data_IF_159544655275
#
_entry.id   IF_159544655275
#
_cell.length_a   1.000
_cell.length_b   1.000
_cell.length_c   1.000
_cell.angle_alpha   90.00
_cell.angle_beta   90.00
_cell.angle_gamma   90.00
#
_symmetry.space_group_name_H-M   'P 1'
#
loop_
_entity.id
_entity.type
_entity.pdbx_description
1 polymer ?
#
# COMPACT_ATOMS: atom_id res chain seq x y z
N UNK A 1 -76.30 49.84 79.28
CA UNK A 1 -77.37 50.12 78.03
C UNK A 1 -76.69 51.34 77.65
N UNK A 2 -76.70 52.20 77.87
CA UNK A 2 -76.08 53.49 77.44
C UNK A 2 -74.55 53.42 76.77
N UNK A 3 -73.73 52.61 77.95
CA UNK A 3 -71.91 52.88 77.62
C UNK A 3 -71.95 51.23 76.29
N UNK A 4 -72.94 50.44 76.34
CA UNK A 4 -72.77 49.50 75.38
C UNK A 4 -73.38 49.77 74.26
N UNK A 5 -74.36 50.69 74.12
CA UNK A 5 -74.94 51.72 72.99
C UNK A 5 -73.74 52.36 72.15
N UNK A 6 -72.58 53.14 72.91
CA UNK A 6 -71.70 53.71 72.53
C UNK A 6 -70.64 53.30 72.24
N UNK A 7 -70.55 51.58 72.41
CA UNK A 7 -68.84 51.20 72.05
C UNK A 7 -69.47 50.07 70.86
N UNK A 8 -70.59 50.10 70.71
CA UNK A 8 -71.10 49.37 69.44
C UNK A 8 -71.18 50.37 68.04
N UNK A 9 -71.26 51.37 68.40
CA UNK A 9 -71.52 52.37 67.22
C UNK A 9 -69.33 52.97 67.26
N UNK A 10 -68.82 52.73 68.21
CA UNK A 10 -67.28 53.18 67.93
C UNK A 10 -66.65 51.89 66.71
N UNK A 11 -67.09 50.72 67.21
CA UNK A 11 -66.70 49.00 66.45
C UNK A 11 -67.34 49.69 65.14
N UNK A 12 -68.65 50.13 64.78
CA UNK A 12 -69.16 50.09 63.27
C UNK A 12 -68.29 51.33 62.92
N UNK A 13 -67.78 52.32 63.32
CA UNK A 13 -67.13 53.42 62.30
C UNK A 13 -65.60 52.81 61.91
N UNK A 14 -64.82 51.56 63.25
CA UNK A 14 -63.99 51.36 62.56
C UNK A 14 -63.66 50.43 61.39
N UNK A 15 -64.73 49.63 60.89
CA UNK A 15 -64.69 48.69 60.37
C UNK A 15 -65.56 49.04 58.94
N UNK A 16 -65.72 50.47 58.94
CA UNK A 16 -65.95 51.51 57.61
C UNK A 16 -65.31 52.31 56.46
N UNK A 17 -63.99 52.15 57.19
CA UNK A 17 -62.78 53.04 56.55
C UNK A 17 -61.52 52.33 55.97
N UNK A 18 -61.95 52.50 54.30
CA UNK A 18 -60.64 51.97 53.57
C UNK A 18 -59.68 52.13 54.01
N UNK A 19 -58.31 51.55 53.87
CA UNK A 19 -57.16 51.90 54.12
C UNK A 19 -56.59 52.18 52.62
N UNK A 20 -56.24 53.26 51.78
CA UNK A 20 -55.76 53.67 50.50
C UNK A 20 -54.47 53.77 51.08
N UNK A 21 -53.21 53.11 51.32
CA UNK A 21 -52.00 53.89 51.53
C UNK A 21 -51.11 53.32 50.17
N UNK A 22 -51.36 54.96 49.46
CA UNK A 22 -50.67 55.87 48.43
C UNK A 22 -49.56 56.78 49.35
N UNK A 23 -48.15 56.15 48.46
CA UNK A 23 -47.31 57.20 48.28
C UNK A 23 -46.89 58.87 49.35
N UNK A 24 -46.44 58.74 50.15
CA UNK A 24 -45.58 59.80 50.58
C UNK A 24 -45.65 60.07 51.90
N UNK A 25 -44.78 58.93 52.94
CA UNK A 25 -44.78 59.32 53.92
C UNK A 25 -43.17 60.20 54.35
N UNK A 26 -43.76 61.84 54.12
CA UNK A 26 -42.37 62.42 54.85
C UNK A 26 -42.85 61.90 55.63
N UNK A 27 -41.83 62.00 56.68
CA UNK A 27 -41.20 61.57 58.41
C UNK A 27 -41.65 63.04 58.80
N UNK A 28 -41.86 63.41 59.83
CA UNK A 28 -41.85 64.39 60.20
C UNK A 28 -40.93 64.67 60.87
N UNK A 29 -39.55 65.40 60.85
CA UNK A 29 -38.49 65.29 62.27
C UNK A 29 -38.80 66.29 62.88
N UNK A 30 -39.73 66.56 63.73
CA UNK A 30 -40.01 67.84 63.98
C UNK A 30 -39.74 67.64 66.06
N UNK A 31 -38.08 67.89 65.80
CA UNK A 31 -37.89 67.78 66.95
C UNK A 31 -38.07 69.21 67.72
N UNK A 32 -39.04 70.15 66.96
CA UNK A 32 -40.04 71.45 67.11
C UNK A 32 -40.92 71.11 68.24
N UNK A 33 -41.75 69.92 68.14
CA UNK A 33 -42.92 69.44 69.06
C UNK A 33 -42.36 69.34 70.46
N UNK A 34 -40.86 68.56 70.80
CA UNK A 34 -40.65 68.39 72.17
C UNK A 34 -39.85 70.06 72.75
N UNK A 35 -39.69 70.48 71.48
CA UNK A 35 -39.15 72.01 72.18
C UNK A 35 -40.52 72.80 72.82
N UNK A 36 -41.45 72.61 71.86
CA UNK A 36 -42.91 73.30 71.93
C UNK A 36 -43.61 72.66 73.44
N UNK A 37 -43.47 71.41 73.79
CA UNK A 37 -43.86 71.00 75.00
C UNK A 37 -42.67 71.54 76.02
N UNK A 38 -41.46 71.53 75.65
CA UNK A 38 -40.64 72.02 77.30
C UNK A 38 -40.94 73.35 77.50
N UNK A 39 -40.98 74.23 76.23
CA UNK A 39 -41.30 75.30 76.33
C UNK A 39 -42.60 75.98 76.54
N UNK A 40 -43.36 75.07 76.94
CA UNK A 40 -45.04 75.58 77.13
C UNK A 40 -45.08 74.90 78.33
N UNK A 41 -44.38 74.01 79.15
CA UNK A 41 -44.02 73.50 80.73
C UNK A 41 -43.39 74.70 81.03
N UNK A 42 -41.79 75.51 80.81
CA UNK A 42 -41.56 76.24 81.46
C UNK A 42 -42.54 77.35 81.37
N UNK A 43 -43.22 78.06 80.19
CA UNK A 43 -43.93 78.91 80.16
C UNK A 43 -45.23 79.11 81.53
N UNK A 44 -45.62 77.67 81.22
CA UNK A 44 -46.66 77.60 82.58
C UNK A 44 -46.24 77.65 83.87
N UNK A 45 -45.02 76.98 84.30
CA UNK A 45 -44.27 77.60 85.67
C UNK A 45 -43.98 78.85 86.11
N UNK A 46 -43.55 79.07 85.08
CA UNK A 46 -43.12 80.77 85.48
C UNK A 46 -44.87 81.57 85.63
N UNK A 47 -45.66 81.10 84.89
CA UNK A 47 -47.02 81.89 85.23
C UNK A 47 -47.84 81.42 86.66
N UNK A 48 -47.17 80.27 86.86
CA UNK A 48 -47.72 79.71 88.25
C UNK A 48 -47.26 80.28 89.67
N UNK A 49 -45.42 80.57 89.04
CA UNK A 49 -44.86 81.17 89.85
C UNK A 49 -45.25 83.03 90.38
N UNK A 50 -45.59 83.84 89.29
CA UNK A 50 -46.22 84.80 89.09
C UNK A 50 -47.83 85.18 89.91
N UNK A 51 -48.21 83.98 89.58
CA UNK A 51 -49.95 84.02 90.30
C UNK A 51 -49.60 83.37 91.69
N UNK A 52 -48.42 83.02 92.28
CA UNK A 52 -48.51 82.74 93.84
C UNK A 52 -47.73 83.75 94.31
N UNK A 53 -47.46 84.87 93.59
CA UNK A 53 -46.37 85.62 94.39
C UNK A 53 -47.50 86.74 94.75
N UNK A 54 -48.43 86.81 93.35
CA UNK A 54 -50.12 87.74 93.36
C UNK A 54 -50.37 87.66 94.52
N UNK A 55 -50.65 85.76 94.72
CA UNK A 55 -52.24 85.79 95.78
C UNK A 55 -51.60 85.83 97.34
N UNK A 56 -50.01 85.75 97.19
CA UNK A 56 -49.66 86.03 98.66
C UNK A 56 -49.57 87.58 98.76
N UNK A 57 -48.98 88.45 98.22
CA UNK A 57 -49.27 90.08 98.59
C UNK A 57 -50.60 90.26 98.79
N UNK A 58 -51.79 89.44 97.77
CA UNK A 58 -53.30 90.16 98.00
C UNK A 58 -54.00 89.38 99.41
N UNK A 59 -53.01 88.49 99.79
CA UNK A 59 -53.62 87.50 100.94
C UNK A 59 -52.78 88.13 102.16
N UNK A 60 -51.70 88.76 102.50
CA UNK A 60 -51.02 89.78 103.30
C UNK A 60 -52.00 90.72 103.46
N UNK A 61 -51.95 92.09 101.95
CA UNK A 61 -52.96 93.17 102.28
C UNK A 61 -54.42 92.67 102.93
N UNK A 62 -55.04 91.80 102.75
CA UNK A 62 -56.46 91.21 103.02
C UNK A 62 -56.43 90.93 104.88
N UNK A 63 -54.84 90.87 105.62
CA UNK A 63 -54.94 90.05 106.33
C UNK A 63 -54.60 91.50 107.14
N UNK A 64 -54.06 92.64 106.71
CA UNK A 64 -53.80 93.89 107.49
C UNK A 64 -54.89 94.62 107.05
N UNK A 65 -56.11 94.48 106.51
CA UNK A 65 -56.95 95.35 106.34
C UNK A 65 -58.26 94.44 107.24
N UNK A 66 -58.15 93.12 107.22
CA UNK A 66 -58.96 92.43 108.26
C UNK A 66 -58.49 93.18 110.53
N UNK A 67 -57.69 93.33 110.19
CA UNK A 67 -56.58 93.75 111.36
C UNK A 67 -57.39 95.50 111.43
N UNK A 68 -57.09 96.12 110.29
CA UNK A 68 -57.26 97.61 110.95
C UNK A 68 -59.11 97.52 111.28
N UNK A 69 -59.40 96.94 110.50
CA UNK A 69 -61.51 96.46 110.46
C UNK A 69 -61.80 96.10 112.32
N UNK A 70 -60.96 95.42 112.35
CA UNK A 70 -61.42 94.40 113.67
C UNK A 70 -60.87 95.54 114.65
N UNK A 71 -59.79 96.57 115.00
CA UNK A 71 -58.70 97.63 115.39
C UNK A 71 -60.41 98.61 115.10
N UNK A 72 -60.83 99.08 114.11
CA UNK A 72 -62.08 100.30 114.05
C UNK A 72 -63.05 99.48 114.94
N UNK A 73 -63.50 98.61 114.51
CA UNK A 73 -64.40 97.86 115.60
C UNK A 73 -64.59 97.84 117.08
N UNK A 74 -62.92 97.57 117.95
CA UNK A 74 -63.11 97.20 118.89
C UNK A 74 -62.67 99.23 119.44
N UNK A 75 -62.38 99.69 118.35
CA UNK A 75 -62.55 101.82 119.10
C UNK A 75 -63.85 102.05 119.28
N UNK A 76 -64.87 101.53 117.88
CA UNK A 76 -66.29 101.86 118.26
C UNK A 76 -66.83 100.77 119.52
N UNK A 77 -66.82 99.95 119.81
CA UNK A 77 -67.14 98.64 120.47
C UNK A 77 -66.48 99.88 121.97
N UNK A 78 -65.73 100.18 122.76
CA UNK A 78 -64.90 100.46 123.70
C UNK A 78 -65.57 102.07 123.86
N UNK A 79 -66.38 102.71 123.06
CA UNK A 79 -66.60 104.51 123.10
C UNK A 79 -67.90 104.24 123.57
N UNK A 80 -68.57 103.05 122.82
CA UNK A 80 -70.10 102.51 122.92
C UNK A 80 -70.20 101.84 124.85
N UNK A 81 -69.57 101.19 124.76
CA UNK A 81 -69.33 100.49 126.65
C UNK A 81 -68.86 101.39 127.48
N UNK A 82 -67.61 102.18 127.44
CA UNK A 82 -66.49 102.68 128.90
C UNK A 82 -67.64 104.20 128.63
N UNK A 83 -68.35 105.00 128.07
CA UNK A 83 -69.02 106.75 128.03
C UNK A 83 -69.96 106.35 129.49
N UNK A 84 -69.68 107.02 131.23
CA UNK A 84 -70.69 107.14 131.50
C UNK A 84 -71.61 108.27 131.18
N UNK A 85 -72.74 108.12 131.42
CA UNK A 85 -73.72 109.38 130.80
C UNK A 85 -72.88 110.47 131.20
N UNK A 86 -72.45 111.39 130.30
CA UNK A 86 -71.59 112.47 130.51
C UNK A 86 -72.78 113.62 130.90
N UNK A 87 -72.41 114.71 131.33
CA UNK A 87 -73.59 115.55 132.08
C UNK A 87 -74.01 116.51 130.74
N UNK A 88 -75.30 116.05 130.59
CA UNK A 88 -75.77 116.86 129.34
C UNK A 88 -76.21 118.51 129.50
N UNK A 89 -75.19 119.17 129.61
CA UNK A 89 -75.19 120.23 129.45
C UNK A 89 -74.46 121.36 128.41
N UNK A 90 -73.40 120.73 128.01
CA UNK A 90 -73.01 121.16 126.99
C UNK A 90 -72.78 120.62 125.37
N UNK A 91 -73.97 121.14 124.29
CA UNK A 91 -74.67 120.66 123.24
C UNK A 91 -73.47 120.20 122.48
N UNK A 92 -72.16 121.40 122.21
CA UNK A 92 -71.28 121.14 121.38
C UNK A 92 -70.42 119.98 121.50
N UNK A 93 -70.14 119.37 122.44
CA UNK A 93 -69.54 118.45 122.45
C UNK A 93 -70.37 117.08 122.26
N UNK A 94 -71.49 116.49 122.71
CA UNK A 94 -72.52 115.68 122.28
C UNK A 94 -72.38 115.58 120.62
N UNK A 95 -72.61 117.19 119.78
CA UNK A 95 -72.23 117.14 118.55
C UNK A 95 -71.59 116.74 117.56
N UNK A 96 -69.79 117.22 118.36
CA UNK A 96 -68.46 116.86 118.03
C UNK A 96 -68.50 114.97 117.86
N UNK A 97 -68.97 114.31 118.94
CA UNK A 97 -68.87 112.98 119.09
C UNK A 97 -69.75 111.62 118.31
N UNK A 98 -71.19 112.77 117.99
CA UNK A 98 -71.79 112.33 116.72
C UNK A 98 -71.25 112.42 115.45
N UNK A 99 -70.79 113.50 115.28
CA UNK A 99 -69.83 113.87 114.04
C UNK A 99 -68.78 112.67 113.61
N UNK A 100 -68.05 113.09 114.80
CA UNK A 100 -66.69 111.89 114.85
C UNK A 100 -67.22 109.85 114.48
N UNK A 101 -68.58 109.72 115.28
CA UNK A 101 -68.84 108.64 115.23
C UNK A 101 -69.51 108.28 113.67
N UNK A 102 -69.96 109.08 113.17
CA UNK A 102 -70.36 109.07 111.41
C UNK A 102 -69.25 109.21 110.35
N UNK A 103 -67.85 109.95 110.87
CA UNK A 103 -66.73 109.48 110.60
C UNK A 103 -66.12 108.26 109.72
N UNK A 104 -66.16 107.69 111.51
CA UNK A 104 -66.20 105.74 111.83
C UNK A 104 -66.68 104.90 111.67
N UNK A 105 -68.26 105.67 111.10
CA UNK A 105 -69.05 104.52 109.95
C UNK A 105 -68.77 104.81 108.98
N UNK A 106 -68.37 105.79 107.94
CA UNK A 106 -67.84 106.25 106.87
C UNK A 106 -66.71 105.27 106.47
N UNK A 107 -66.19 105.31 107.41
CA UNK A 107 -64.25 104.86 107.38
C UNK A 107 -64.66 103.08 107.49
N UNK A 108 -65.63 102.68 108.34
CA UNK A 108 -65.70 101.33 108.89
C UNK A 108 -66.55 100.70 107.08
N UNK A 109 -67.47 101.56 106.52
CA UNK A 109 -67.99 100.67 105.34
C UNK A 109 -67.05 100.85 104.06
N UNK A 110 -66.37 102.01 104.08
CA UNK A 110 -65.20 101.98 102.84
C UNK A 110 -64.26 100.91 103.43
N UNK A 111 -63.62 100.82 104.37
CA UNK A 111 -62.96 99.79 104.99
C UNK A 111 -63.40 98.23 104.40
N UNK A 112 -64.96 97.88 104.32
CA UNK A 112 -65.38 97.09 104.55
C UNK A 112 -65.95 96.43 102.88
N UNK A 113 -66.27 97.23 102.22
CA UNK A 113 -66.32 97.73 100.25
C UNK A 113 -64.60 97.24 100.01
N UNK A 114 -63.74 97.92 100.88
CA UNK A 114 -62.39 97.66 100.19
C UNK A 114 -61.52 95.82 100.34
N UNK A 115 -61.86 95.45 101.44
CA UNK A 115 -62.42 94.16 102.02
C UNK A 115 -63.04 93.20 101.50
N UNK A 116 -63.61 93.51 101.19
CA UNK A 116 -64.95 92.66 100.26
C UNK A 116 -64.45 92.69 98.75
N UNK A 117 -63.78 93.28 97.84
CA UNK A 117 -63.03 93.29 96.54
C UNK A 117 -61.82 92.55 96.52
N UNK A 118 -61.23 92.52 97.67
CA UNK A 118 -59.88 91.96 98.05
C UNK A 118 -60.36 90.38 97.97
N UNK A 119 -61.18 89.97 98.58
CA UNK A 119 -62.12 88.62 98.54
C UNK A 119 -62.23 88.21 97.44
N UNK A 120 -62.93 89.29 96.83
CA UNK A 120 -63.03 88.79 95.32
C UNK A 120 -61.94 88.38 94.24
N UNK A 121 -60.98 88.92 94.45
CA UNK A 121 -59.78 89.01 93.37
C UNK A 121 -58.82 87.78 94.43
N UNK A 122 -58.91 87.77 95.44
CA UNK A 122 -58.25 86.61 95.68
C UNK A 122 -59.23 85.30 95.24
N UNK A 123 -59.97 85.16 95.12
CA UNK A 123 -60.91 83.73 94.75
C UNK A 123 -61.09 83.48 93.19
N UNK A 124 -61.30 84.90 92.69
CA UNK A 124 -60.21 85.08 91.03
C UNK A 124 -59.45 84.37 90.94
N UNK A 125 -58.12 84.72 91.50
CA UNK A 125 -57.06 84.22 91.29
C UNK A 125 -56.48 83.03 92.27
N UNK A 126 -57.17 81.93 93.00
CA UNK A 126 -57.46 80.89 93.74
C UNK A 126 -57.86 79.72 92.11
N UNK A 127 -58.77 80.52 91.33
CA UNK A 127 -59.20 79.78 90.49
C UNK A 127 -58.58 79.39 89.35
N UNK A 128 -57.75 80.71 88.89
CA UNK A 128 -56.94 80.78 87.65
C UNK A 128 -55.49 79.34 88.10
N UNK A 129 -55.25 79.79 89.54
CA UNK A 129 -53.69 79.51 89.97
C UNK A 129 -54.29 77.81 89.41
N UNK A 130 -55.19 77.34 89.58
CA UNK A 130 -56.33 75.94 90.36
C UNK A 130 -56.11 75.21 88.70
N UNK A 131 -56.35 76.23 87.82
CA UNK A 131 -56.94 75.62 86.31
C UNK A 131 -55.25 75.65 85.34
N UNK A 132 -54.16 76.86 85.85
CA UNK A 132 -52.86 76.28 85.77
C UNK A 132 -52.19 75.17 86.12
N UNK A 133 -52.22 74.83 87.46
CA UNK A 133 -52.07 73.66 88.04
C UNK A 133 -52.21 72.14 87.19
N UNK A 134 -53.56 71.94 86.79
CA UNK A 134 -54.23 71.30 85.92
C UNK A 134 -53.61 71.42 84.69
N UNK A 135 -53.39 71.85 83.99
CA UNK A 135 -52.87 72.28 82.56
C UNK A 135 -51.30 71.46 82.45
N UNK A 136 -50.45 72.69 83.85
CA UNK A 136 -49.56 71.91 83.72
C UNK A 136 -49.26 70.48 83.68
N UNK A 137 -50.00 69.87 84.99
CA UNK A 137 -49.88 68.00 85.00
C UNK A 137 -50.17 67.84 83.88
N UNK A 138 -51.26 68.09 82.98
CA UNK A 138 -51.52 67.31 81.82
C UNK A 138 -50.43 67.70 81.27
N UNK A 139 -49.63 68.98 80.45
CA UNK A 139 -48.81 69.10 79.69
C UNK A 139 -47.38 68.00 80.27
N UNK A 140 -47.28 67.85 81.89
CA UNK A 140 -45.99 66.97 82.38
C UNK A 140 -46.19 65.79 81.95
N UNK A 141 -47.52 64.55 81.81
CA UNK A 141 -47.79 63.26 81.49
C UNK A 141 -47.67 63.25 79.82
N UNK A 142 -48.31 64.10 79.03
CA UNK A 142 -47.98 64.54 77.88
C UNK A 142 -46.36 64.12 77.20
N UNK A 143 -45.24 65.12 78.32
CA UNK A 143 -43.74 65.15 77.67
C UNK A 143 -43.11 63.85 77.99
N UNK A 144 -44.19 63.18 79.36
CA UNK A 144 -43.46 61.26 79.92
C UNK A 144 -43.73 60.49 78.55
N UNK A 145 -44.94 60.98 78.32
CA UNK A 145 -45.62 59.79 76.55
C UNK A 145 -44.62 59.68 76.20
N UNK A 146 -44.25 61.06 74.96
CA UNK A 146 -43.24 61.77 74.31
C UNK A 146 -42.02 60.94 74.27
N UNK A 147 -41.45 61.63 75.66
CA UNK A 147 -40.26 61.04 75.77
C UNK A 147 -40.17 59.22 75.70
N UNK A 148 -41.40 58.51 75.78
CA UNK A 148 -41.29 57.12 75.33
C UNK A 148 -41.59 56.61 74.07
N UNK A 149 -42.25 57.20 73.59
CA UNK A 149 -42.74 57.26 72.13
C UNK A 149 -41.31 57.61 71.38
N UNK A 150 -40.06 58.65 71.68
CA UNK A 150 -39.10 58.59 71.07
C UNK A 150 -37.87 57.62 71.48
N UNK A 151 -38.02 57.09 72.62
CA UNK A 151 -36.69 56.08 73.63
C UNK A 151 -37.89 54.84 72.27
N UNK A 152 -38.78 54.09 71.87
CA UNK A 152 -39.32 52.83 71.16
C UNK A 152 -38.92 53.46 69.92
N UNK A 153 -39.26 54.74 69.43
CA UNK A 153 -38.80 55.11 68.07
C UNK A 153 -37.04 54.61 67.58
N UNK A 154 -36.45 55.79 68.82
CA UNK A 154 -34.96 55.17 68.66
C UNK A 154 -34.66 53.71 68.80
N UNK A 155 -35.03 52.64 69.56
CA UNK A 155 -35.05 51.38 69.48
C UNK A 155 -35.05 50.50 68.34
N UNK A 156 -36.31 51.10 67.62
CA UNK A 156 -36.87 50.22 66.29
C UNK A 156 -35.74 51.13 65.00
N UNK A 157 -35.30 52.29 65.24
CA UNK A 157 -34.28 52.62 63.96
C UNK A 157 -32.98 52.14 64.38
N UNK A 158 -32.60 52.02 65.83
CA UNK A 158 -31.09 51.13 65.64
C UNK A 158 -30.98 49.84 65.00
N UNK A 159 -32.39 49.32 65.57
CA UNK A 159 -32.92 47.66 64.66
C UNK A 159 -32.86 47.81 63.36
N UNK A 160 -33.49 48.76 62.39
CA UNK A 160 -33.67 48.76 61.36
C UNK A 160 -32.28 48.95 60.92
N UNK A 161 -31.56 50.05 61.14
CA UNK A 161 -30.05 50.26 60.99
C UNK A 161 -29.04 48.98 60.77
N UNK A 162 -29.13 48.16 62.24
CA UNK A 162 -28.63 47.01 62.18
C UNK A 162 -28.95 45.82 61.11
N UNK A 163 -30.38 45.74 60.90
CA UNK A 163 -30.48 44.62 59.61
C UNK A 163 -29.91 45.61 57.96
N UNK A 164 -30.33 46.53 58.15
CA UNK A 164 -29.90 47.02 56.76
C UNK A 164 -28.26 46.99 56.78
N UNK A 165 -27.09 47.17 57.66
CA UNK A 165 -26.20 47.10 57.37
C UNK A 165 -25.60 45.51 57.24
N UNK A 166 -26.13 44.49 58.21
CA UNK A 166 -26.02 43.08 57.91
C UNK A 166 -26.46 42.67 56.36
N UNK A 167 -27.87 43.32 56.16
CA UNK A 167 -28.14 42.43 54.61
C UNK A 167 -27.21 43.66 53.64
N UNK A 168 -26.81 44.43 53.86
CA UNK A 168 -25.76 45.30 53.17
C UNK A 168 -24.33 44.29 53.25
N UNK A 169 -24.10 43.84 54.01
CA UNK A 169 -22.69 43.34 54.37
C UNK A 169 -23.07 41.93 53.48
N UNK A 170 -24.18 41.05 53.35
CA UNK A 170 -24.56 40.02 52.87
C UNK A 170 -24.40 40.13 51.24
N UNK A 171 -25.04 41.16 50.87
CA UNK A 171 -25.09 41.15 49.52
C UNK A 171 -23.68 41.86 49.09
N UNK A 172 -23.02 42.34 49.80
CA UNK A 172 -21.25 42.90 49.06
C UNK A 172 -20.51 41.66 49.33
N UNK A 173 -21.20 40.65 50.13
CA UNK A 173 -19.83 39.22 49.71
C UNK A 173 -20.39 38.08 48.25
N UNK A 174 -21.96 38.55 48.41
CA UNK A 174 -22.71 37.89 47.38
C UNK A 174 -21.93 38.24 45.89
N UNK A 175 -21.32 39.69 45.74
CA UNK A 175 -21.47 40.16 44.40
C UNK A 175 -19.85 39.98 44.42
N UNK A 176 -19.10 40.11 45.20
CA UNK A 176 -18.22 39.66 45.48
C UNK A 176 -17.75 38.34 44.81
N UNK A 177 -18.31 37.40 45.50
CA UNK A 177 -18.32 36.05 44.50
C UNK A 177 -18.97 35.80 43.57
N UNK A 178 -20.01 36.52 42.98
CA UNK A 178 -20.18 36.57 41.64
C UNK A 178 -18.89 36.86 40.11
N UNK A 179 -18.06 37.83 41.16
CA UNK A 179 -17.07 38.74 40.61
C UNK A 179 -15.99 38.05 40.40
N UNK A 180 -15.71 36.97 41.23
CA UNK A 180 -14.85 35.81 41.69
C UNK A 180 -15.01 35.22 40.43
N UNK A 181 -16.34 34.54 40.56
CA UNK A 181 -16.84 33.68 39.30
C UNK A 181 -17.05 33.82 38.35
N UNK A 182 -17.40 35.31 37.69
CA UNK A 182 -17.02 35.68 36.59
C UNK A 182 -15.41 35.68 35.72
N UNK A 183 -14.93 36.36 37.00
CA UNK A 183 -13.58 36.32 36.17
C UNK A 183 -12.39 35.19 36.01
N UNK A 184 -13.28 33.52 36.86
CA UNK A 184 -12.61 32.59 36.63
C UNK A 184 -13.28 32.04 35.08
N UNK A 185 -14.85 32.23 34.91
CA UNK A 185 -15.60 31.94 33.74
C UNK A 185 -14.70 32.06 32.48
N UNK A 186 -14.31 33.93 32.89
CA UNK A 186 -13.74 34.24 31.07
C UNK A 186 -12.25 33.79 31.40
N UNK A 187 -11.26 33.61 32.69
CA UNK A 187 -10.42 32.37 31.91
C UNK A 187 -10.49 31.42 31.02
N UNK A 188 -11.80 30.39 31.90
CA UNK A 188 -11.75 28.79 31.04
C UNK A 188 -11.86 29.39 29.53
N UNK A 189 -12.78 30.67 29.61
CA UNK A 189 -13.39 30.73 28.04
C UNK A 189 -12.48 31.17 27.00
N UNK A 190 -10.85 31.79 27.60
CA UNK A 190 -10.19 32.38 26.92
C UNK A 190 -9.06 30.92 26.61
N UNK A 191 -8.91 29.94 27.44
CA UNK A 191 -8.32 28.58 27.44
C UNK A 191 -8.94 28.00 25.84
N UNK A 192 -10.23 27.81 26.48
CA UNK A 192 -11.19 27.08 25.02
C UNK A 192 -11.20 27.70 23.73
N UNK A 193 -10.75 29.31 23.84
CA UNK A 193 -11.03 29.90 22.56
C UNK A 193 -9.36 29.24 22.18
N UNK A 194 -8.31 29.57 22.62
CA UNK A 194 -6.68 28.98 22.17
C UNK A 194 -6.63 27.70 21.69
N UNK A 195 -7.31 27.04 22.58
CA UNK A 195 -7.63 25.52 21.95
C UNK A 195 -8.70 24.79 20.69
N UNK A 196 -9.65 25.70 20.29
CA UNK A 196 -10.05 25.83 19.37
C UNK A 196 -9.59 26.56 18.08
N UNK A 197 -8.67 27.39 18.09
CA UNK A 197 -7.75 27.95 17.32
C UNK A 197 -6.40 26.92 16.84
N UNK A 198 -6.02 26.00 17.84
CA UNK A 198 -5.14 24.86 17.62
C UNK A 198 -5.44 23.85 17.14
N UNK A 199 -7.05 23.59 17.28
CA UNK A 199 -7.19 22.47 16.35
C UNK A 199 -7.36 22.95 15.21
N UNK A 200 -8.44 24.24 14.36
CA UNK A 200 -8.43 24.51 13.82
C UNK A 200 -7.41 24.59 12.69
N UNK A 201 -5.84 25.15 13.09
CA UNK A 201 -5.07 24.95 12.83
C UNK A 201 -4.35 23.78 12.14
N UNK A 202 -4.26 22.68 13.01
CA UNK A 202 -4.42 21.43 12.66
C UNK A 202 -5.46 20.63 11.88
N UNK A 203 -6.44 20.93 11.68
CA UNK A 203 -7.36 20.73 10.46
C UNK A 203 -6.79 21.22 9.10
N UNK A 204 -6.49 22.88 8.98
CA UNK A 204 -6.19 22.96 7.96
C UNK A 204 -4.65 22.45 7.75
N UNK A 205 -4.07 22.41 8.57
CA UNK A 205 -2.54 21.44 7.74
C UNK A 205 -2.90 20.10 7.47
N UNK A 206 -3.79 19.11 8.33
CA UNK A 206 -4.23 17.94 7.62
C UNK A 206 -5.03 18.22 6.36
N UNK A 207 -5.46 18.88 6.27
CA UNK A 207 -6.49 19.19 4.52
C UNK A 207 -5.41 19.72 3.65
N UNK A 208 -4.53 20.48 3.73
CA UNK A 208 -3.31 20.35 2.68
C UNK A 208 -2.36 18.99 2.85
N UNK A 209 -2.12 18.81 4.01
CA UNK A 209 -1.53 17.28 3.40
C UNK A 209 -2.59 16.31 3.01
N UNK A 210 -3.86 16.13 3.29
CA UNK A 210 -4.86 15.11 2.24
C UNK A 210 -4.92 15.51 0.96
N UNK A 211 -4.91 17.18 0.42
CA UNK A 211 -4.45 17.84 -0.86
C UNK A 211 -3.65 16.87 -1.60
N UNK A 212 -2.54 17.24 -0.77
CA UNK A 212 -1.05 16.96 -1.44
C UNK A 212 -1.15 15.28 -1.40
N UNK A 213 -1.64 14.46 -0.54
CA UNK A 213 -1.62 12.87 -0.71
C UNK A 213 -2.93 12.38 -2.07
N UNK A 214 -3.51 13.21 -2.23
CA UNK A 214 -4.54 12.94 -3.30
C UNK A 214 -4.15 13.30 -4.86
N UNK A 215 -3.29 13.93 -4.82
CA UNK A 215 -2.52 15.32 -5.87
C UNK A 215 -1.53 13.73 -6.31
N UNK A 216 -0.46 13.30 -5.14
CA UNK A 216 0.63 11.96 -5.20
C UNK A 216 0.08 10.93 -5.64
N UNK A 217 -1.60 10.29 -5.29
CA UNK A 217 -1.75 9.28 -5.79
C UNK A 217 -2.27 9.29 -7.08
N UNK A 218 -3.59 10.56 -7.46
CA UNK A 218 -3.45 10.77 -8.88
C UNK A 218 -2.17 10.68 -10.17
N UNK A 219 -1.30 11.28 -10.00
CA UNK A 219 0.17 11.16 -10.49
C UNK A 219 0.53 9.52 -11.10
N UNK A 220 0.74 8.86 -9.55
CA UNK A 220 0.45 7.31 -9.47
C UNK A 220 -0.27 6.56 -10.66
N UNK A 221 -1.37 6.87 -10.17
CA UNK A 221 -2.46 6.00 -11.11
C UNK A 221 -2.03 6.39 -12.61
N UNK A 222 -1.52 7.64 -12.84
CA UNK A 222 -1.41 7.75 -13.89
C UNK A 222 -0.09 7.28 -14.80
N UNK A 223 0.73 7.00 -13.80
CA UNK A 223 2.13 6.12 -14.11
C UNK A 223 1.59 4.76 -13.97
N UNK A 224 0.94 4.31 -13.52
CA UNK A 224 0.43 2.90 -13.38
C UNK A 224 -0.39 2.77 -15.00
N UNK A 225 -1.20 3.20 -15.33
CA UNK A 225 -1.84 3.19 -16.81
C UNK A 225 -1.03 3.64 -17.86
N UNK A 226 -0.07 4.29 -17.74
CA UNK A 226 0.94 4.74 -18.49
C UNK A 226 1.47 3.07 -18.94
N UNK A 227 2.13 2.22 -17.58
CA UNK A 227 2.59 1.41 -18.02
C UNK A 227 1.95 -0.12 -18.12
N UNK A 228 0.76 0.01 -18.11
CA UNK A 228 -0.38 -1.11 -18.58
C UNK A 228 -0.45 -0.86 -20.49
N UNK A 229 -0.28 0.43 -20.48
CA UNK A 229 -0.75 0.43 -22.13
C UNK A 229 0.62 -0.02 -22.58
N UNK A 230 1.99 0.41 -22.02
CA UNK A 230 3.31 -0.21 -22.80
C UNK A 230 3.34 -1.72 -22.46
N UNK A 231 2.69 -2.26 -21.35
CA UNK A 231 2.78 -3.76 -21.04
C UNK A 231 1.69 -4.78 -22.17
N UNK A 232 0.73 -3.69 -22.87
CA UNK A 232 -0.45 -3.80 -23.70
C UNK A 232 0.73 -4.39 -24.93
N UNK A 233 1.64 -3.68 -25.35
CA UNK A 233 1.83 -3.34 -26.69
C UNK A 233 3.01 -4.21 -26.84
N UNK A 234 3.61 -4.18 -25.61
CA UNK A 234 5.12 -5.45 -25.42
C UNK A 234 4.56 -6.76 -25.63
N UNK A 235 3.26 -7.12 -25.15
CA UNK A 235 2.65 -8.44 -25.24
C UNK A 235 2.04 -8.73 -27.07
N UNK A 236 1.43 -7.48 -27.57
CA UNK A 236 1.12 -7.67 -28.77
C UNK A 236 2.30 -8.23 -29.54
N UNK A 237 3.28 -7.50 -29.59
CA UNK A 237 4.83 -7.37 -30.42
C UNK A 237 5.07 -8.95 -29.77
N UNK A 238 5.43 -9.77 -28.71
CA UNK A 238 5.15 -10.87 -28.31
C UNK A 238 4.79 -11.53 -29.47
N UNK A 239 3.10 -11.71 -29.06
CA UNK A 239 2.46 -12.27 -30.00
C UNK A 239 2.71 -12.36 -31.48
N UNK A 240 3.22 -11.31 -32.19
CA UNK A 240 3.40 -10.83 -33.41
C UNK A 240 4.75 -11.88 -34.01
N UNK A 241 6.19 -11.80 -32.75
CA UNK A 241 7.34 -13.02 -33.08
C UNK A 241 6.87 -14.27 -33.15
N UNK A 242 5.64 -14.78 -31.76
CA UNK A 242 5.59 -15.98 -31.67
C UNK A 242 4.96 -16.54 -33.14
N UNK A 243 3.67 -15.80 -33.82
CA UNK A 243 3.22 -15.96 -34.74
C UNK A 243 4.72 -15.91 -36.11
N UNK A 244 5.32 -15.33 -35.97
CA UNK A 244 6.26 -15.10 -37.22
C UNK A 244 7.21 -16.76 -36.98
N UNK A 245 7.84 -16.93 -35.61
CA UNK A 245 8.15 -18.22 -35.09
C UNK A 245 7.39 -19.59 -35.57
N UNK A 246 5.87 -19.28 -35.64
CA UNK A 246 5.45 -20.77 -35.78
C UNK A 246 5.56 -20.78 -37.45
N UNK A 247 5.32 -20.02 -38.33
CA UNK A 247 5.34 -19.72 -39.55
C UNK A 247 6.80 -19.91 -39.92
N UNK A 248 8.03 -20.06 -39.62
CA UNK A 248 9.70 -20.36 -39.65
C UNK A 248 9.03 -21.89 -39.37
N UNK A 249 9.05 -22.28 -38.12
CA UNK A 249 8.57 -23.49 -37.97
C UNK A 249 8.08 -24.24 -38.49
N UNK A 250 7.18 -23.96 -39.22
CA UNK A 250 6.33 -24.44 -40.64
C UNK A 250 7.10 -24.72 -41.53
N UNK A 251 7.45 -23.67 -42.10
CA UNK A 251 8.73 -23.19 -43.25
C UNK A 251 9.34 -24.38 -43.36
N UNK A 252 10.19 -24.35 -42.48
CA UNK A 252 11.10 -25.73 -41.50
C UNK A 252 11.06 -27.16 -42.05
N UNK A 253 9.69 -27.71 -41.26
CA UNK A 253 9.33 -28.71 -41.26
C UNK A 253 9.22 -28.51 -43.10
N UNK A 254 8.03 -27.73 -43.12
CA UNK A 254 8.04 -28.04 -45.14
C UNK A 254 9.50 -28.51 -46.05
N UNK A 255 10.06 -27.95 -45.44
CA UNK A 255 12.04 -27.85 -46.17
C UNK A 255 12.26 -29.24 -45.94
N UNK A 256 12.64 -30.30 -44.34
CA UNK A 256 12.78 -31.02 -44.09
C UNK A 256 11.94 -32.15 -44.65
N UNK A 257 10.96 -32.33 -44.79
CA UNK A 257 10.06 -33.04 -45.67
C UNK A 257 10.73 -33.06 -47.60
N UNK A 258 10.21 -31.58 -47.63
CA UNK A 258 10.88 -31.72 -49.14
C UNK A 258 12.60 -32.17 -49.23
N UNK A 259 13.34 -31.97 -47.99
CA UNK A 259 14.86 -33.00 -48.02
C UNK A 259 14.84 -34.10 -48.41
N UNK A 260 13.96 -34.49 -47.42
CA UNK A 260 13.70 -36.35 -47.16
C UNK A 260 12.96 -36.78 -48.34
N UNK A 261 12.17 -36.26 -48.79
CA UNK A 261 11.73 -36.45 -50.60
C UNK A 261 13.12 -36.57 -51.65
N UNK A 262 13.49 -35.71 -51.82
CA UNK A 262 14.78 -35.51 -52.55
C UNK A 262 16.08 -36.43 -52.10
N UNK A 263 16.13 -36.74 -50.88
CA UNK A 263 17.33 -37.52 -50.32
C UNK A 263 16.48 -38.85 -50.96
N UNK A 264 15.38 -39.44 -50.73
CA UNK A 264 14.64 -40.62 -50.89
C UNK A 264 15.05 -40.42 -53.17
N UNK A 265 14.88 -39.46 -53.52
CA UNK A 265 15.18 -39.70 -54.83
C UNK A 265 16.31 -39.75 -55.12
N UNK A 266 17.09 -38.80 -54.69
CA UNK A 266 18.84 -39.19 -55.11
C UNK A 266 19.07 -41.09 -54.71
N UNK A 267 18.50 -41.23 -52.95
CA UNK A 267 18.96 -42.85 -53.36
C UNK A 267 18.22 -43.89 -54.33
N UNK A 268 16.97 -43.65 -54.65
CA UNK A 268 16.39 -44.01 -56.01
C UNK A 268 17.20 -43.87 -57.29
N UNK A 269 17.90 -42.94 -57.51
CA UNK A 269 18.50 -42.40 -58.89
C UNK A 269 19.95 -43.34 -58.26
N UNK A 270 20.63 -43.33 -57.74
CA UNK A 270 21.72 -44.30 -57.25
C UNK A 270 21.26 -45.79 -57.57
N UNK A 271 19.87 -46.28 -56.79
CA UNK A 271 19.93 -47.42 -56.99
C UNK A 271 19.77 -47.73 -58.90
N UNK A 272 19.01 -46.92 -59.57
CA UNK A 272 18.86 -46.84 -60.81
C UNK A 272 19.98 -47.23 -61.52
N UNK A 273 20.98 -46.00 -61.28
CA UNK A 273 22.55 -45.90 -61.98
C UNK A 273 22.94 -47.19 -61.20
N UNK A 274 22.79 -48.04 -60.39
CA UNK A 274 23.37 -49.34 -59.40
C UNK A 274 23.29 -50.19 -60.67
N UNK A 275 21.98 -50.63 -60.85
CA UNK A 275 21.26 -51.46 -61.92
C UNK A 275 21.87 -51.06 -63.38
N UNK A 276 21.51 -49.74 -63.60
CA UNK A 276 21.88 -49.60 -65.13
C UNK A 276 23.62 -50.38 -65.47
N UNK A 277 24.72 -49.80 -64.37
CA UNK A 277 26.17 -50.47 -64.29
C UNK A 277 25.84 -51.69 -64.20
N UNK A 278 25.12 -52.29 -63.33
CA UNK A 278 25.05 -53.89 -63.21
C UNK A 278 25.17 -54.61 -64.50
N UNK A 279 23.45 -53.57 -65.40
CA UNK A 279 23.28 -54.12 -66.75
C UNK A 279 24.02 -54.57 -67.42
N UNK A 280 25.12 -52.98 -67.76
CA UNK A 280 26.22 -52.45 -68.83
C UNK A 280 27.48 -53.73 -68.42
N UNK A 281 27.49 -53.87 -67.27
CA UNK A 281 28.58 -55.05 -66.67
C UNK A 281 28.24 -56.26 -67.17
N UNK A 282 26.78 -56.77 -66.82
CA UNK A 282 25.94 -58.33 -67.16
C UNK A 282 25.95 -58.22 -68.83
N UNK A 283 26.18 -57.52 -69.44
CA UNK A 283 26.39 -57.36 -70.90
C UNK A 283 27.64 -57.39 -71.45
N UNK A 284 28.52 -56.63 -70.74
CA UNK A 284 30.26 -56.81 -71.20
C UNK A 284 30.34 -58.37 -70.67
N UNK A 285 29.78 -59.00 -69.35
CA UNK A 285 30.43 -60.38 -69.50
C UNK A 285 29.38 -61.35 -69.98
N UNK A 286 28.61 -60.89 -70.54
CA UNK A 286 27.73 -61.60 -72.07
C UNK A 286 28.58 -61.41 -72.97
N UNK A 287 29.36 -60.42 -73.27
CA UNK A 287 30.27 -60.31 -74.37
C UNK A 287 31.84 -60.81 -74.68
N UNK A 288 32.46 -60.94 -73.25
CA UNK A 288 33.34 -61.70 -72.57
C UNK A 288 32.83 -63.07 -72.69
N UNK A 289 32.09 -63.64 -72.15
CA UNK A 289 31.74 -65.39 -72.46
C UNK A 289 31.74 -65.54 -73.82
N UNK A 290 31.10 -64.80 -74.45
CA UNK A 290 30.86 -64.35 -76.31
C UNK A 290 32.48 -64.81 -77.29
N UNK A 291 33.51 -63.80 -76.02
CA UNK A 291 35.02 -63.90 -76.85
C UNK A 291 35.74 -65.23 -76.25
N UNK A 292 35.49 -65.61 -74.72
CA UNK A 292 35.55 -67.24 -74.58
C UNK A 292 35.21 -68.13 -75.01
N UNK A 293 34.07 -68.15 -75.47
CA UNK A 293 33.51 -69.76 -76.55
C UNK A 293 34.02 -69.37 -77.80
N UNK A 294 34.57 -68.45 -78.29
CA UNK A 294 35.63 -68.17 -79.79
C UNK A 294 36.67 -68.55 -79.07
N UNK A 295 37.77 -68.43 -77.96
CA UNK A 295 39.10 -68.66 -77.58
C UNK A 295 38.79 -70.09 -77.17
N UNK A 296 37.72 -70.78 -76.86
CA UNK A 296 37.89 -72.43 -76.53
C UNK A 296 37.19 -72.45 -77.94
N UNK A 297 36.72 -72.42 -78.53
CA UNK A 297 36.90 -73.52 -79.57
C UNK A 297 38.20 -73.48 -80.78
N UNK A 298 38.78 -71.97 -80.63
CA UNK A 298 40.07 -72.62 -81.60
C UNK A 298 41.08 -73.34 -80.29
N UNK A 299 41.24 -73.50 -79.19
CA UNK A 299 41.74 -74.04 -78.31
C UNK A 299 41.42 -75.93 -78.66
N UNK A 300 40.07 -76.11 -78.53
CA UNK A 300 39.52 -77.43 -79.13
C UNK A 300 40.25 -78.29 -80.65
N UNK A 301 40.53 -76.96 -81.20
CA UNK A 301 40.45 -77.16 -82.69
C UNK A 301 41.92 -77.62 -83.26
N UNK A 302 43.17 -76.81 -81.78
CA UNK A 302 44.23 -76.85 -82.02
C UNK A 302 44.57 -78.21 -81.10
N UNK A 303 44.19 -78.33 -80.00
CA UNK A 303 44.35 -79.68 -79.45
C UNK A 303 44.20 -81.11 -80.34
N UNK A 304 42.99 -80.89 -81.40
CA UNK A 304 42.35 -82.10 -81.99
C UNK A 304 43.50 -82.07 -83.40
N UNK A 305 44.54 -80.96 -83.48
CA UNK A 305 45.71 -81.06 -84.73
C UNK A 305 46.78 -81.52 -84.24
N UNK A 306 46.93 -81.09 -82.62
CA UNK A 306 47.76 -81.70 -82.04
C UNK A 306 48.23 -83.29 -82.32
N UNK A 307 47.27 -83.59 -81.47
CA UNK A 307 47.01 -84.99 -81.50
C UNK A 307 46.88 -85.79 -82.69
N UNK A 308 46.59 -84.97 -84.07
CA UNK A 308 47.16 -85.80 -85.15
C UNK A 308 47.98 -85.61 -85.87
N UNK A 309 48.64 -85.03 -85.48
CA UNK A 309 50.42 -84.69 -85.51
C UNK A 309 51.39 -85.75 -84.28
N UNK A 310 50.92 -85.89 -83.37
CA UNK A 310 51.54 -87.24 -82.27
C UNK A 310 50.83 -88.19 -83.01
N UNK A 311 50.24 -88.52 -83.36
CA UNK A 311 49.67 -90.21 -84.45
C UNK A 311 50.41 -89.96 -85.29
N UNK A 312 51.08 -89.26 -86.49
CA UNK A 312 51.59 -88.77 -87.43
C UNK A 312 52.97 -89.42 -86.85
N UNK A 313 53.43 -88.67 -86.27
CA UNK A 313 55.02 -88.81 -85.78
C UNK A 313 55.13 -90.11 -85.53
N UNK A 314 54.17 -90.51 -84.54
CA UNK A 314 54.58 -91.88 -83.79
C UNK A 314 54.22 -93.02 -85.06
N UNK A 315 53.83 -93.16 -85.55
CA UNK A 315 53.64 -93.77 -86.77
C UNK A 315 54.86 -93.96 -88.28
N UNK A 316 55.53 -92.81 -88.05
CA UNK A 316 56.07 -92.62 -88.77
C UNK A 316 57.95 -92.77 -88.48
N UNK A 317 57.82 -92.61 -87.09
CA UNK A 317 58.81 -93.14 -86.30
C UNK A 317 59.17 -94.85 -86.00
N UNK A 318 57.98 -95.32 -86.40
CA UNK A 318 57.99 -97.02 -85.75
C UNK A 318 58.29 -97.47 -87.46
N UNK A 319 57.81 -96.44 -88.60
CA UNK A 319 57.90 -97.39 -90.33
C UNK A 319 59.97 -96.66 -90.25
N UNK A 320 60.52 -95.78 -89.70
CA UNK A 320 61.93 -95.31 -89.76
C UNK A 320 62.19 -96.30 -89.05
N UNK A 321 61.92 -96.95 -87.78
CA UNK A 321 62.68 -98.01 -86.80
C UNK A 321 62.75 -99.60 -87.84
N UNK A 322 61.23 -99.64 -88.18
CA UNK A 322 61.48 -101.13 -89.17
C UNK A 322 62.47 -100.89 -90.36
N UNK A 323 62.24 -100.07 -90.99
CA UNK A 323 63.28 -100.05 -92.04
C UNK A 323 64.91 -99.95 -91.55
N UNK A 324 65.56 -99.46 -90.93
CA UNK A 324 66.66 -99.60 -90.29
C UNK A 324 66.78 -101.31 -89.91
N UNK A 325 65.98 -101.78 -89.51
CA UNK A 325 66.13 -103.40 -89.12
C UNK A 325 66.16 -104.09 -90.15
N UNK A 326 65.53 -103.85 -91.33
CA UNK A 326 65.59 -104.36 -92.68
C UNK A 326 66.80 -104.13 -93.75
N UNK A 327 67.56 -102.78 -93.63
CA UNK A 327 68.92 -102.22 -94.23
C UNK A 327 70.11 -103.36 -93.61
N UNK A 328 69.18 -103.51 -92.04
CA UNK A 328 70.72 -103.88 -91.62
C UNK A 328 70.73 -105.59 -91.83
N UNK A 329 69.52 -106.15 -92.23
CA UNK A 329 69.30 -107.86 -92.44
C UNK A 329 70.35 -107.32 -94.06
N UNK A 330 69.99 -106.36 -94.91
CA UNK A 330 70.10 -106.31 -96.14
C UNK A 330 71.52 -106.05 -96.63
N UNK A 331 72.57 -105.76 -95.63
CA UNK A 331 73.83 -105.45 -95.13
C UNK A 331 74.75 -106.87 -94.83
N UNK A 332 74.30 -107.45 -93.92
CA UNK A 332 74.61 -108.84 -93.52
C UNK A 332 74.48 -109.76 -94.94
N UNK A 333 73.52 -110.00 -95.64
CA UNK A 333 73.64 -111.24 -96.51
C UNK A 333 74.21 -110.32 -97.59
N UNK A 334 74.85 -109.40 -97.82
CA UNK A 334 75.73 -108.46 -98.82
C UNK A 334 77.17 -109.07 -98.24
N UNK A 335 77.53 -108.90 -97.55
CA UNK A 335 78.45 -109.45 -96.96
C UNK A 335 78.86 -111.14 -97.06
N UNK A 336 77.47 -112.06 -96.83
CA UNK A 336 77.96 -113.40 -97.20
C UNK A 336 77.97 -113.92 -98.54
N UNK A 337 77.08 -112.87 -99.30
CA UNK A 337 76.82 -113.03 -100.81
C UNK A 337 78.63 -112.22 -101.39
N UNK A 338 79.14 -111.60 -100.99
CA UNK A 338 80.83 -110.85 -101.32
C UNK A 338 81.28 -112.27 -101.15
N UNK A 339 81.18 -113.10 -99.93
CA UNK A 339 82.12 -114.30 -99.70
C UNK A 339 82.37 -115.27 -100.45
N UNK A 340 81.29 -115.69 -100.59
CA UNK A 340 80.61 -116.84 -101.48
C UNK A 340 81.16 -116.17 -103.27
N UNK A 341 81.16 -115.14 -103.40
CA UNK A 341 81.85 -114.65 -104.38
C UNK A 341 83.01 -114.60 -104.42
N UNK A 342 83.99 -114.54 -103.21
CA UNK A 342 85.15 -114.49 -103.51
C UNK A 342 85.56 -115.93 -103.37
N UNK A 343 84.56 -116.97 -103.08
CA UNK A 343 85.16 -118.15 -103.14
C UNK A 343 85.04 -118.99 -104.13
N UNK A 344 83.81 -118.69 -104.86
CA UNK A 344 83.61 -118.89 -106.22
C UNK A 344 84.67 -118.38 -107.44
N UNK A 345 85.31 -117.29 -107.22
CA UNK A 345 86.08 -117.29 -107.80
C UNK A 345 87.68 -117.44 -107.85
N UNK A 346 87.75 -118.24 -106.13
CA UNK A 346 88.95 -118.82 -105.92
C UNK A 346 89.36 -120.54 -106.75
N UNK A 347 88.01 -121.10 -106.77
CA UNK A 347 87.31 -122.26 -107.28
C UNK A 347 87.63 -122.26 -109.06
N UNK A 348 87.12 -120.90 -109.43
CA UNK A 348 87.25 -120.76 -110.61
C UNK A 348 88.67 -120.45 -111.54
N UNK A 349 89.14 -120.27 -110.32
CA UNK A 349 90.69 -120.05 -111.05
C UNK A 349 92.02 -121.27 -110.84
N UNK A 350 91.26 -122.11 -109.80
CA UNK A 350 92.09 -123.49 -109.41
C UNK A 350 91.57 -124.54 -110.70
N UNK A 351 90.29 -124.51 -111.43
CA UNK A 351 89.65 -125.60 -112.18
C UNK A 351 90.58 -125.41 -113.38
N UNK A 352 90.81 -123.75 -113.38
CA UNK A 352 91.42 -123.40 -115.05
C UNK A 352 93.34 -123.56 -114.61
N UNK A 353 93.30 -124.00 -113.52
CA UNK A 353 94.69 -124.38 -113.32
C UNK A 353 94.83 -125.57 -113.95
N UNK A 354 93.93 -126.46 -113.10
CA UNK A 354 93.61 -128.05 -113.45
C UNK A 354 93.52 -128.36 -114.77
N UNK A 355 92.86 -127.22 -115.89
CA UNK A 355 92.80 -127.80 -117.09
C UNK A 355 93.36 -127.27 -117.91
N UNK A 356 94.50 -126.25 -117.32
CA UNK A 356 95.99 -125.86 -118.00
C UNK A 356 96.89 -127.01 -117.60
N UNK A 357 96.85 -127.81 -116.62
CA UNK A 357 98.04 -128.91 -116.25
C UNK A 357 97.38 -130.11 -117.18
N UNK A 358 96.30 -130.51 -116.92
CA UNK A 358 95.87 -131.35 -118.33
C UNK A 358 95.61 -131.33 -119.78
N UNK A 359 95.74 -129.73 -120.37
CA UNK A 359 96.05 -129.53 -121.83
C UNK A 359 97.26 -129.59 -122.05
N UNK A 360 98.42 -129.24 -120.61
CA UNK A 360 99.91 -129.46 -120.92
C UNK A 360 99.74 -131.01 -121.23
N UNK A 361 99.50 -132.20 -120.04
CA UNK A 361 99.36 -132.98 -119.95
C UNK A 361 99.22 -134.23 -121.57
N UNK A 362 97.98 -133.52 -122.11
CA UNK A 362 97.71 -134.00 -123.63
C UNK A 362 98.66 -133.47 -124.67
N UNK A 363 99.07 -132.37 -124.35
CA UNK A 363 99.77 -131.86 -125.45
C UNK A 363 101.48 -132.36 -125.30
N UNK A 364 101.74 -133.58 -124.43
CA UNK A 364 103.15 -134.27 -124.36
C UNK A 364 102.66 -135.46 -124.85
N UNK A 365 101.43 -135.77 -124.65
CA UNK A 365 100.26 -137.48 -125.28
C UNK A 365 100.74 -137.21 -127.02
N UNK A 366 100.30 -135.49 -127.11
CA UNK A 366 100.32 -135.26 -128.63
C UNK A 366 101.37 -135.58 -129.52
N UNK A 367 102.66 -134.64 -128.75
CA UNK A 367 104.10 -135.10 -129.34
C UNK A 367 104.83 -135.96 -129.14
N UNK A 368 104.29 -136.83 -128.10
CA UNK A 368 104.57 -138.54 -128.60
C UNK A 368 103.88 -139.36 -129.17
N UNK A 369 102.66 -138.95 -129.83
CA UNK A 369 101.97 -139.55 -130.54
C UNK A 369 102.48 -139.22 -132.33
N UNK A 370 103.00 -137.79 -132.52
CA UNK A 370 103.56 -137.51 -133.57
C UNK A 370 105.02 -138.24 -133.68
N UNK A 371 105.72 -138.01 -132.50
CA UNK A 371 106.98 -139.04 -132.59
C UNK A 371 106.81 -140.11 -133.12
N UNK A 372 105.43 -140.87 -132.97
CA UNK A 372 105.72 -142.54 -133.43
C UNK A 372 104.47 -142.62 -134.87
N UNK A 373 104.16 -141.47 -135.30
CA UNK A 373 103.07 -141.11 -136.42
C UNK A 373 104.05 -141.06 -137.84
N UNK A 374 105.05 -140.40 -138.04
CA UNK A 374 106.08 -140.14 -138.80
C UNK A 374 107.54 -141.59 -139.07
N UNK A 375 107.37 -142.07 -138.38
CA UNK A 375 108.09 -143.07 -138.08
C UNK A 375 107.55 -144.95 -139.20
N UNK A 376 106.51 -144.54 -139.49
CA UNK A 376 105.64 -145.55 -140.09
C UNK A 376 105.16 -145.03 -141.81
N UNK A 377 105.73 -143.92 -142.11
CA UNK A 377 104.89 -143.46 -143.39
C UNK A 377 106.14 -143.35 -144.36
N UNK A 378 106.89 -144.12 -144.28
CA UNK A 378 108.02 -144.46 -145.53
C UNK A 378 107.10 -145.90 -146.37
N UNK A 379 107.02 -145.22 -147.66
CA UNK A 379 106.87 -146.19 -149.22
C UNK A 379 105.60 -146.44 -150.01
N UNK A 380 105.15 -145.08 -150.54
CA UNK A 380 104.55 -144.89 -151.80
C UNK A 380 105.19 -143.18 -152.74
N UNK A 381 105.97 -143.73 -153.80
CA UNK A 381 106.68 -142.66 -154.77
C UNK A 381 105.66 -142.18 -155.04
N UNK A 382 106.05 -141.28 -156.32
CA UNK A 382 105.45 -140.73 -157.10
C UNK A 382 104.70 -139.04 -157.45
N UNK A 383 105.26 -137.96 -157.03
CA UNK A 383 106.19 -136.64 -158.43
C UNK A 383 105.28 -136.60 -159.18
N UNK A 384 104.89 -135.40 -160.23
CA UNK A 384 105.56 -133.95 -159.87
C UNK A 384 104.38 -133.30 -160.00
N UNK A 385 105.59 -131.69 -159.92
CA UNK A 385 104.71 -130.70 -160.54
C UNK A 385 104.01 -129.34 -159.59
N UNK A 386 104.18 -128.54 -159.48
CA UNK A 386 103.39 -127.08 -159.11
C UNK A 386 101.85 -127.07 -160.10
N UNK A 387 100.63 -126.14 -159.54
CA UNK A 387 100.47 -124.71 -159.09
C UNK A 387 99.46 -124.58 -158.58
N UNK A 388 99.55 -123.06 -158.31
CA UNK A 388 98.72 -122.00 -158.37
C UNK A 388 97.12 -122.75 -158.85
N UNK A 389 96.20 -121.85 -157.50
CA UNK A 389 94.83 -121.77 -158.22
C UNK A 389 94.16 -121.50 -156.56
N UNK A 390 93.46 -120.33 -156.00
CA UNK A 390 92.56 -119.19 -156.58
C UNK A 390 91.11 -119.33 -157.27
N UNK A 391 90.15 -118.75 -156.38
CA UNK A 391 88.63 -118.75 -156.48
C UNK A 391 88.11 -119.45 -154.88
N UNK A 392 86.87 -118.32 -154.21
CA UNK A 392 85.94 -117.17 -154.54
C UNK A 392 85.73 -117.21 -153.40
N UNK A 393 85.68 -115.69 -153.20
CA UNK A 393 84.76 -114.80 -152.74
C UNK A 393 83.14 -114.50 -152.69
N UNK A 394 83.05 -114.79 -151.96
CA UNK A 394 81.95 -113.94 -151.61
C UNK A 394 81.75 -112.92 -150.31
N UNK A 395 81.86 -111.79 -150.75
CA UNK A 395 81.89 -110.26 -149.79
C UNK A 395 80.62 -109.92 -150.20
N UNK A 396 79.32 -109.97 -149.96
CA UNK A 396 79.00 -108.14 -149.56
C UNK A 396 78.88 -107.75 -148.07
N UNK A 397 79.12 -106.49 -147.84
CA UNK A 397 77.81 -105.58 -147.40
C UNK A 397 77.52 -105.85 -146.20
N UNK A 398 78.22 -104.80 -145.10
CA UNK A 398 77.05 -103.39 -144.56
C UNK A 398 76.62 -103.55 -143.61
N UNK A 399 76.73 -103.11 -142.29
CA UNK A 399 76.15 -102.14 -141.82
C UNK A 399 75.07 -101.95 -141.26
N UNK A 400 74.16 -100.73 -139.98
CA UNK A 400 74.41 -99.42 -139.69
C UNK A 400 74.30 -99.76 -138.28
N UNK A 401 74.60 -98.72 -137.76
CA UNK A 401 74.35 -97.58 -136.33
C UNK A 401 73.02 -98.00 -135.92
N UNK A 402 72.47 -97.22 -134.80
CA UNK A 402 72.85 -95.91 -134.30
C UNK A 402 72.68 -95.74 -132.43
N UNK A 403 73.63 -95.75 -131.94
CA UNK A 403 74.57 -94.77 -132.40
C UNK A 403 73.87 -93.23 -131.68
N UNK A 404 74.28 -92.73 -131.41
CA UNK A 404 75.21 -91.07 -131.95
C UNK A 404 76.16 -90.35 -130.96
#
# INVERSE_FOLDING_TARGET
QHIDTCNQRLNEAIQQTPMDYGDDIQIPSDERQYQDADQNVSRLENELLTLRERYDDLAEYSNTLKHELDNARRQLHEEYVYHPVMDLNDSSALENERQRSAELEHELMSLKLKYENVCERITGATIQLERVKVLLEQTLRRCEQLEKEKSEINAQSEYLSQNVASVTAKYKDKVNTIKSRLEQTDRDRREAQIRTEQLQNEIERLKNELTHKKEVIYEKDKLIQDAQYKSREILLERQTVEDRISNEYKRLHELVDKNRFLEDEVERLRRSQMHENITVRRTDVINLDAGTSDSSNRLEELRTRINDFERRFAAEKACKESLQVQIKILEEENTDLRDIMSQMRKRSQDDRRTDRDRNDEIQQLIARAESNARQYMSNFNISTTSPTSTLVRIIPVSSPTKFS
#
